data_IF_604991340494
#
_entry.id   IF_604991340494
#
_cell.length_a   1.000
_cell.length_b   1.000
_cell.length_c   1.000
_cell.angle_alpha   90.00
_cell.angle_beta   90.00
_cell.angle_gamma   90.00
#
_symmetry.space_group_name_H-M   'P 1'
#
loop_
_entity.id
_entity.type
_entity.pdbx_description
1 polymer ?
#
# COMPACT_ATOMS: atom_id res chain seq x y z
N UNK A 1 -6.53 9.77 13.62
CA UNK A 1 -7.48 9.88 12.26
C UNK A 1 -6.56 10.98 11.94
N UNK A 2 -6.35 10.21 10.44
CA UNK A 2 -5.66 11.82 9.20
C UNK A 2 -6.18 11.62 7.84
N UNK A 3 -6.84 12.76 7.96
CA UNK A 3 -7.06 12.68 5.72
C UNK A 3 -6.64 12.71 5.10
N UNK A 4 -6.46 11.57 4.76
CA UNK A 4 -5.48 10.78 3.18
C UNK A 4 -5.37 11.82 2.70
N UNK A 5 -6.10 12.48 2.18
CA UNK A 5 -5.39 13.46 0.55
C UNK A 5 -4.44 14.76 1.17
N UNK A 6 -4.41 14.57 2.21
CA UNK A 6 -3.63 15.79 2.78
C UNK A 6 -2.12 15.34 3.83
N UNK A 7 -2.58 14.21 4.20
CA UNK A 7 -2.08 13.52 5.35
C UNK A 7 -0.16 13.14 4.79
N UNK A 8 0.67 13.02 5.44
CA UNK A 8 2.04 13.25 5.23
C UNK A 8 2.23 10.95 5.08
N UNK A 9 2.96 10.95 4.06
CA UNK A 9 3.24 9.98 3.46
C UNK A 9 4.49 8.96 4.81
N UNK A 10 5.22 9.47 5.41
CA UNK A 10 6.17 8.78 6.48
C UNK A 10 4.77 8.63 7.66
N UNK A 11 3.40 8.93 7.86
CA UNK A 11 2.67 8.15 8.97
C UNK A 11 2.83 7.15 9.43
N UNK A 12 3.44 6.82 10.58
CA UNK A 12 3.39 6.02 11.21
C UNK A 12 2.25 5.00 11.01
N UNK A 13 2.02 3.42 11.22
CA UNK A 13 0.58 3.27 11.30
C UNK A 13 -0.51 3.42 9.90
N UNK A 14 0.01 4.23 9.01
CA UNK A 14 -0.85 4.86 7.83
C UNK A 14 -2.16 3.61 8.11
N UNK A 15 -2.41 2.72 7.89
CA UNK A 15 -3.19 1.93 7.22
C UNK A 15 -4.43 1.96 8.52
N UNK A 16 -3.97 2.79 10.00
CA UNK A 16 -4.91 2.66 11.15
C UNK A 16 -5.02 3.82 11.04
N UNK A 17 -4.40 4.81 10.09
CA UNK A 17 -4.43 6.08 10.35
C UNK A 17 -5.35 6.61 9.63
N UNK A 18 -5.42 6.39 8.38
CA UNK A 18 -6.05 6.67 7.30
C UNK A 18 -7.22 6.11 6.82
N UNK A 19 -7.24 4.82 7.28
CA UNK A 19 -8.56 3.52 6.93
C UNK A 19 -9.23 3.39 8.23
N UNK A 20 -8.48 3.11 8.84
CA UNK A 20 -9.36 2.74 10.53
C UNK A 20 -9.09 1.23 10.28
N UNK A 21 -10.46 0.78 11.13
CA UNK A 21 -11.07 -0.43 11.13
C UNK A 21 -11.62 -1.45 9.73
N UNK A 22 -11.72 -0.49 9.05
CA UNK A 22 -12.47 -1.26 7.52
C UNK A 22 -11.26 -1.77 6.17
N UNK A 23 -10.09 -1.87 7.19
CA UNK A 23 -8.47 -1.75 6.24
C UNK A 23 -8.66 -3.23 5.30
N UNK A 24 -9.05 -4.26 6.70
CA UNK A 24 -8.97 -5.14 5.97
C UNK A 24 -10.18 -5.85 5.05
N UNK A 25 -11.18 -5.24 5.09
CA UNK A 25 -12.15 -4.90 4.34
C UNK A 25 -11.99 -4.81 2.88
N UNK A 26 -10.88 -3.65 3.12
CA UNK A 26 -10.75 -2.78 1.88
C UNK A 26 -9.56 -3.68 0.77
N UNK A 27 -8.57 -4.02 1.71
CA UNK A 27 -7.44 -5.08 1.31
C UNK A 27 -8.39 -6.21 0.28
N UNK A 28 -9.15 -7.22 0.80
CA UNK A 28 -10.40 -8.13 0.49
C UNK A 28 -10.55 -7.89 -1.32
N UNK A 29 -11.73 -6.33 -1.25
CA UNK A 29 -12.06 -5.91 -2.01
C UNK A 29 -11.25 -5.55 -3.41
N UNK A 30 -9.77 -4.73 -3.04
CA UNK A 30 -8.58 -4.75 -3.89
C UNK A 30 -8.10 -5.66 -4.45
N UNK A 31 -7.96 -6.98 -3.77
CA UNK A 31 -7.45 -8.04 -4.07
C UNK A 31 -8.53 -9.09 -5.18
N UNK A 32 -9.99 -8.90 -5.20
CA UNK A 32 -10.59 -8.84 -6.13
C UNK A 32 -10.60 -8.06 -7.42
N UNK A 33 -10.18 -7.07 -7.57
CA UNK A 33 -10.54 -6.02 -8.24
C UNK A 33 -9.09 -5.71 -9.28
N UNK A 34 -7.87 -6.14 -8.69
CA UNK A 34 -6.13 -5.63 -8.81
C UNK A 34 -5.59 -6.69 -8.05
N UNK A 35 -5.86 -8.27 -8.67
CA UNK A 35 -5.52 -9.07 -7.75
C UNK A 35 -3.56 -9.31 -8.53
N UNK A 36 -3.17 -8.45 -9.67
CA UNK A 36 -1.76 -8.67 -9.64
C UNK A 36 -1.23 -7.35 -8.92
N UNK A 37 -1.71 -6.30 -8.50
CA UNK A 37 -1.09 -5.21 -8.02
C UNK A 37 -1.16 -4.09 -8.66
N UNK A 38 -1.86 -4.13 -9.60
CA UNK A 38 -1.12 -3.46 -10.83
C UNK A 38 -1.13 -1.44 -10.82
N UNK A 39 -2.34 -1.86 -10.02
CA UNK A 39 -2.51 -0.04 -9.31
C UNK A 39 -1.96 0.07 -7.63
N UNK A 40 -0.81 1.39 -7.82
CA UNK A 40 0.03 1.59 -6.65
C UNK A 40 -0.11 3.13 -6.54
N UNK A 41 0.05 3.36 -5.14
CA UNK A 41 0.54 4.47 -4.65
C UNK A 41 1.05 4.29 -3.25
N UNK A 42 1.95 5.56 -2.62
CA UNK A 42 2.84 4.79 -1.26
C UNK A 42 2.10 4.14 0.06
N UNK A 43 0.66 4.83 0.30
CA UNK A 43 0.04 4.73 1.40
C UNK A 43 -1.72 4.18 0.84
N UNK A 44 -1.73 3.64 -0.43
CA UNK A 44 -3.03 3.14 -0.99
C UNK A 44 -2.89 1.23 -0.16
N UNK A 45 -4.24 1.47 -0.31
CA UNK A 45 -4.44 -0.13 0.26
C UNK A 45 -3.89 -1.40 -0.43
N UNK A 46 -3.24 -2.11 0.02
CA UNK A 46 -2.50 -3.27 -0.26
C UNK A 46 -1.23 -2.46 -0.52
N UNK A 47 -1.19 -1.01 -0.58
CA UNK A 47 0.45 -1.04 -0.99
C UNK A 47 1.82 -1.67 -0.57
N UNK A 48 1.52 -2.32 0.65
CA UNK A 48 2.32 -3.12 1.54
C UNK A 48 2.74 -4.19 0.50
N UNK A 49 2.01 -4.55 -0.18
CA UNK A 49 2.82 -6.30 -1.07
C UNK A 49 3.79 -5.82 -2.02
N UNK A 50 4.27 -4.29 -2.14
CA UNK A 50 5.35 -3.76 -2.76
C UNK A 50 6.59 -3.04 -1.79
N UNK A 51 7.66 -3.23 -2.27
CA UNK A 51 8.74 -3.07 -1.82
C UNK A 51 9.79 -1.77 -3.10
N UNK A 52 9.77 -0.73 -2.32
CA UNK A 52 10.18 0.32 -3.32
C UNK A 52 11.76 0.20 -3.08
N UNK A 53 12.63 -0.07 -3.89
CA UNK A 53 14.22 0.08 -3.92
C UNK A 53 14.80 1.36 -3.93
N UNK A 54 16.34 1.10 -3.72
CA UNK A 54 17.31 2.70 -3.60
C UNK A 54 17.01 3.45 -4.99
N UNK A 55 16.90 2.27 -5.93
CA UNK A 55 16.32 2.90 -7.37
C UNK A 55 15.35 3.61 -7.84
N UNK A 56 14.75 3.26 -6.81
CA UNK A 56 13.20 3.86 -6.87
C UNK A 56 12.12 2.58 -8.07
N UNK A 57 12.59 1.46 -8.24
CA UNK A 57 12.13 0.44 -8.74
C UNK A 57 10.75 -0.02 -7.81
N UNK A 58 9.53 -0.88 -8.03
CA UNK A 58 8.74 -1.21 -6.92
C UNK A 58 8.95 -2.91 -7.60
N UNK A 59 9.37 -3.67 -6.22
CA UNK A 59 9.64 -5.24 -6.93
C UNK A 59 8.64 -5.68 -5.85
N UNK A 60 7.84 -6.73 -5.98
CA UNK A 60 7.31 -7.71 -5.10
C UNK A 60 8.30 -8.37 -3.98
N UNK A 61 8.28 -8.75 -2.79
CA UNK A 61 8.84 -9.86 -1.78
C UNK A 61 9.48 -11.36 -2.49
N UNK A 62 10.66 -10.74 -2.50
CA UNK A 62 11.59 -12.09 -3.02
C UNK A 62 12.03 -11.98 -4.22
N UNK A 63 11.74 -10.93 -4.89
CA UNK A 63 12.05 -11.08 -6.83
C UNK A 63 13.11 -10.22 -6.32
N UNK A 64 14.33 -10.13 -5.48
CA UNK A 64 15.46 -9.66 -5.24
C UNK A 64 16.71 -10.17 -6.24
N UNK A 65 16.65 -11.29 -7.07
CA UNK A 65 17.36 -11.65 -8.46
C UNK A 65 16.58 -11.56 -9.64
N UNK A 66 17.39 -10.53 -9.90
CA UNK A 66 17.70 -10.04 -11.61
C UNK A 66 18.73 -8.94 -11.61
#
# INVERSE_FOLDING_TARGET
MAYLNEADLNTPHWQAAFYGAPYARLCAVKENYDPDGIFYDCTAVGSEAWVEQMDRRLSLPGSILL
#
